data_IF_696006694114
#
_entry.id   IF_696006694114
#
_cell.length_a   1.000
_cell.length_b   1.000
_cell.length_c   1.000
_cell.angle_alpha   90.00
_cell.angle_beta   90.00
_cell.angle_gamma   90.00
#
_symmetry.space_group_name_H-M   'P 1'
#
loop_
_entity.id
_entity.type
_entity.pdbx_description
1 polymer ?
#
# COMPACT_ATOMS: atom_id res chain seq x y z
N UNK A 1 15.20 -5.60 -69.48
CA UNK A 1 14.86 -4.42 -68.12
C UNK A 1 13.47 -4.72 -67.23
N UNK A 2 12.28 -4.94 -67.23
CA UNK A 2 11.08 -5.27 -67.30
C UNK A 2 11.68 -6.53 -65.82
N UNK A 3 12.10 -7.66 -66.23
CA UNK A 3 11.80 -8.62 -65.16
C UNK A 3 13.23 -8.31 -64.50
N UNK A 4 14.31 -7.30 -64.75
CA UNK A 4 15.35 -7.06 -63.43
C UNK A 4 14.83 -5.88 -62.32
N UNK A 5 13.91 -5.77 -62.67
CA UNK A 5 12.90 -3.96 -61.97
C UNK A 5 11.99 -5.34 -60.85
N UNK A 6 11.19 -6.41 -61.12
CA UNK A 6 10.71 -7.24 -61.20
C UNK A 6 11.23 -8.18 -59.35
N UNK A 7 12.55 -8.48 -59.87
CA UNK A 7 13.17 -9.22 -58.88
C UNK A 7 13.66 -7.99 -57.76
N UNK A 8 13.92 -6.86 -57.70
CA UNK A 8 14.25 -5.87 -56.89
C UNK A 8 13.29 -5.56 -55.93
N UNK A 9 11.79 -5.39 -56.53
CA UNK A 9 10.85 -5.57 -56.22
C UNK A 9 10.35 -6.75 -55.15
N UNK A 10 10.60 -7.89 -55.31
CA UNK A 10 10.44 -9.09 -54.52
C UNK A 10 11.01 -9.18 -53.66
N UNK A 11 12.42 -9.13 -53.16
CA UNK A 11 13.54 -8.82 -52.49
C UNK A 11 12.83 -8.02 -51.68
N UNK A 12 12.27 -6.34 -52.12
CA UNK A 12 12.18 -5.28 -51.24
C UNK A 12 10.80 -5.79 -50.30
N UNK A 13 9.99 -6.73 -50.96
CA UNK A 13 8.77 -7.52 -50.23
C UNK A 13 9.29 -8.34 -49.11
N UNK A 14 10.37 -9.38 -49.79
CA UNK A 14 10.80 -10.24 -48.62
C UNK A 14 11.39 -9.45 -47.12
N UNK A 15 12.11 -8.61 -47.15
CA UNK A 15 12.63 -7.68 -46.44
C UNK A 15 11.67 -7.29 -45.74
N UNK A 16 10.37 -6.49 -45.70
CA UNK A 16 9.81 -5.31 -45.41
C UNK A 16 8.36 -6.84 -44.58
N UNK A 17 8.13 -8.30 -45.02
CA UNK A 17 7.86 -9.15 -44.38
C UNK A 17 8.53 -9.59 -43.44
N UNK A 18 9.92 -9.77 -43.44
CA UNK A 18 10.79 -10.13 -42.41
C UNK A 18 10.68 -9.21 -41.34
N UNK A 19 10.94 -7.98 -40.82
CA UNK A 19 10.47 -6.82 -40.68
C UNK A 19 9.30 -6.65 -39.80
N UNK A 20 8.00 -6.96 -40.28
CA UNK A 20 6.83 -6.72 -39.81
C UNK A 20 6.52 -8.19 -38.79
N UNK A 21 7.17 -9.16 -39.09
CA UNK A 21 7.35 -10.56 -38.24
C UNK A 21 8.41 -10.36 -37.05
N UNK A 22 9.02 -9.65 -37.18
CA UNK A 22 9.95 -9.59 -35.98
C UNK A 22 9.75 -8.19 -34.78
N UNK A 23 8.81 -7.20 -35.60
CA UNK A 23 7.84 -6.22 -35.04
C UNK A 23 6.55 -7.20 -34.69
N UNK A 24 6.04 -8.05 -34.76
CA UNK A 24 5.25 -9.08 -34.10
C UNK A 24 5.58 -9.59 -33.15
N UNK A 25 6.78 -10.42 -33.43
CA UNK A 25 7.70 -11.29 -32.04
C UNK A 25 7.55 -10.23 -30.89
N UNK A 26 8.25 -9.14 -31.76
CA UNK A 26 8.42 -8.41 -30.10
C UNK A 26 7.47 -7.86 -29.73
N UNK A 27 6.21 -7.97 -30.03
CA UNK A 27 5.26 -7.45 -29.64
C UNK A 27 4.57 -8.51 -28.62
N UNK A 28 4.73 -9.93 -29.00
CA UNK A 28 4.28 -10.81 -28.33
C UNK A 28 5.00 -11.10 -27.26
N UNK A 29 6.45 -10.66 -26.84
CA UNK A 29 7.58 -10.95 -25.92
C UNK A 29 6.99 -10.18 -25.06
N UNK A 30 6.61 -8.56 -25.48
CA UNK A 30 6.48 -7.52 -24.77
C UNK A 30 5.08 -7.54 -23.71
N UNK A 31 4.18 -8.50 -24.29
CA UNK A 31 2.40 -8.86 -23.82
C UNK A 31 2.77 -9.99 -22.97
N UNK A 32 3.81 -10.53 -23.41
CA UNK A 32 3.98 -12.05 -22.11
C UNK A 32 5.06 -11.83 -21.14
N UNK A 33 5.74 -10.76 -21.10
CA UNK A 33 6.93 -9.82 -20.02
C UNK A 33 5.49 -8.85 -19.22
N UNK A 34 4.50 -8.09 -19.67
CA UNK A 34 3.48 -7.29 -19.22
C UNK A 34 2.62 -8.12 -18.43
N UNK A 35 2.19 -9.59 -19.37
CA UNK A 35 1.77 -10.55 -18.16
C UNK A 35 2.03 -11.25 -17.16
N UNK A 36 3.35 -11.35 -17.66
CA UNK A 36 4.31 -11.72 -16.32
C UNK A 36 4.25 -10.80 -14.81
N UNK A 37 4.55 -9.54 -15.15
CA UNK A 37 4.21 -8.80 -14.07
C UNK A 37 3.15 -8.84 -13.26
N UNK A 38 2.01 -8.99 -14.01
CA UNK A 38 0.27 -8.92 -13.80
C UNK A 38 0.09 -10.39 -12.98
N UNK A 39 0.45 -11.37 -13.42
CA UNK A 39 0.60 -12.91 -12.96
C UNK A 39 1.59 -12.91 -11.20
N UNK A 40 2.52 -12.48 -11.31
CA UNK A 40 3.34 -11.97 -10.23
C UNK A 40 2.44 -11.27 -8.96
N UNK A 41 1.52 -10.64 -9.21
CA UNK A 41 0.54 -9.75 -8.73
C UNK A 41 -0.61 -10.80 -8.16
N UNK A 42 -1.13 -11.68 -8.72
CA UNK A 42 -1.99 -12.67 -8.63
C UNK A 42 -1.37 -13.94 -7.49
N UNK A 43 -0.17 -14.13 -7.58
CA UNK A 43 0.36 -15.31 -6.55
C UNK A 43 0.19 -14.46 -5.02
N UNK A 44 0.57 -13.60 -5.31
CA UNK A 44 0.43 -12.98 -3.26
C UNK A 44 -1.23 -12.80 -3.18
N UNK A 45 -1.96 -12.49 -4.00
CA UNK A 45 -3.77 -12.28 -3.86
C UNK A 45 -3.75 -13.79 -3.56
N UNK A 46 -3.65 -15.17 -3.92
CA UNK A 46 -3.76 -16.65 -3.85
C UNK A 46 -3.26 -17.21 -2.04
N UNK A 47 -1.81 -16.52 -2.24
CA UNK A 47 -1.16 -16.37 -0.80
C UNK A 47 -2.09 -15.74 0.75
N UNK A 48 -2.60 -14.61 0.43
CA UNK A 48 -3.10 -13.74 1.00
C UNK A 48 -5.01 -14.76 1.21
N UNK A 49 -4.79 -14.99 0.55
CA UNK A 49 -6.59 -15.56 0.50
C UNK A 49 -6.74 -16.76 1.23
N UNK A 50 -5.20 -17.71 0.73
CA UNK A 50 -5.56 -18.88 1.61
C UNK A 50 -5.20 -18.77 2.81
N UNK A 51 -3.96 -18.04 3.09
CA UNK A 51 -4.45 -17.44 4.74
C UNK A 51 -5.44 -17.08 5.23
N UNK A 52 -5.97 -16.30 4.73
CA UNK A 52 -7.37 -15.83 5.22
C UNK A 52 -8.33 -17.02 5.21
N UNK A 53 -8.62 -17.82 4.50
CA UNK A 53 -9.56 -18.60 4.19
C UNK A 53 -8.73 -19.47 6.05
N UNK A 54 -7.82 -20.23 6.03
CA UNK A 54 -7.12 -20.72 7.13
C UNK A 54 -7.34 -20.35 8.68
N UNK A 55 -7.42 -18.81 8.76
CA UNK A 55 -7.72 -17.88 10.30
C UNK A 55 -9.35 -18.31 9.97
N UNK A 56 -10.04 -17.91 9.06
CA UNK A 56 -11.59 -18.19 9.44
C UNK A 56 -11.37 -19.70 9.60
N UNK A 57 -10.80 -20.54 8.91
CA UNK A 57 -11.64 -21.74 9.34
C UNK A 57 -10.94 -22.12 10.82
N UNK A 58 -10.35 -21.57 11.29
CA UNK A 58 -9.30 -22.11 12.76
C UNK A 58 -10.05 -21.20 13.94
N UNK A 59 -10.70 -19.91 13.42
CA UNK A 59 -11.64 -19.53 14.37
C UNK A 59 -12.95 -20.05 14.40
N UNK A 60 -13.44 -20.64 13.13
CA UNK A 60 -14.88 -21.18 13.37
C UNK A 60 -14.70 -22.54 14.13
N UNK A 61 -13.79 -23.23 13.92
CA UNK A 61 -13.41 -24.24 14.77
C UNK A 61 -12.96 -24.14 16.07
N UNK A 62 -12.52 -22.60 16.43
CA UNK A 62 -12.18 -22.38 17.57
C UNK A 62 -13.72 -22.22 18.19
N UNK A 63 -14.66 -21.23 17.82
CA UNK A 63 -16.15 -21.11 18.03
C UNK A 63 -16.97 -22.43 18.56
N UNK A 64 -16.45 -23.49 17.55
CA UNK A 64 -17.24 -24.53 17.47
C UNK A 64 -16.93 -25.73 18.48
N UNK A 65 -15.36 -25.52 18.71
CA UNK A 65 -14.57 -26.23 20.50
C UNK A 65 -15.52 -25.20 21.45
N UNK A 66 -15.75 -24.04 21.87
CA UNK A 66 -16.22 -23.36 22.41
C UNK A 66 -17.79 -24.46 22.80
N UNK A 67 -18.52 -23.72 21.85
CA UNK A 67 -20.09 -24.34 21.69
C UNK A 67 -20.25 -25.81 21.95
N UNK A 68 -19.25 -27.04 21.50
CA UNK A 68 -18.95 -28.12 22.56
C UNK A 68 -18.97 -28.40 23.37
N UNK A 69 -17.79 -27.39 24.23
CA UNK A 69 -17.19 -27.70 25.74
C UNK A 69 -18.58 -27.06 26.42
N UNK A 70 -19.04 -26.29 25.79
CA UNK A 70 -20.41 -25.23 26.79
C UNK A 70 -21.54 -26.19 26.48
N UNK A 71 -21.91 -26.93 25.48
CA UNK A 71 -22.89 -28.29 25.52
C UNK A 71 -22.46 -29.49 26.47
N UNK A 72 -21.19 -29.47 26.67
CA UNK A 72 -21.13 -30.72 27.80
C UNK A 72 -21.10 -29.93 28.91
N UNK A 73 -21.07 -28.99 29.12
CA UNK A 73 -21.01 -28.18 30.32
C UNK A 73 -22.27 -28.11 30.96
N UNK A 74 -23.71 -27.04 30.15
CA UNK A 74 -24.51 -27.29 29.87
C UNK A 74 -25.68 -28.53 30.52
N UNK A 75 -24.92 -30.03 29.42
CA UNK A 75 -25.39 -31.10 29.85
C UNK A 75 -25.08 -31.65 30.88
N UNK A 76 -23.87 -31.75 31.74
CA UNK A 76 -23.14 -31.52 32.53
C UNK A 76 -24.34 -31.26 34.21
N UNK A 77 -24.48 -29.73 33.87
CA UNK A 77 -25.22 -29.13 34.75
C UNK A 77 -26.70 -30.19 35.02
N UNK A 78 -27.56 -30.01 33.62
CA UNK A 78 -28.43 -30.62 33.28
C UNK A 78 -28.63 -32.11 33.88
N UNK A 79 -27.49 -32.92 34.29
CA UNK A 79 -27.63 -34.37 35.04
C UNK A 79 -27.15 -33.99 36.35
N UNK A 80 -26.93 -32.81 36.91
CA UNK A 80 -26.55 -32.73 37.97
C UNK A 80 -27.94 -32.32 39.00
N UNK A 81 -28.50 -32.10 38.36
CA UNK A 81 -29.99 -31.40 39.06
C UNK A 81 -30.56 -32.16 40.34
N UNK A 82 -29.86 -33.14 40.68
CA UNK A 82 -30.33 -33.54 41.96
C UNK A 82 -29.42 -32.87 43.41
N UNK A 83 -28.37 -32.48 43.53
CA UNK A 83 -28.07 -32.24 45.03
C UNK A 83 -27.59 -31.09 45.23
N UNK A 84 -28.63 -29.92 45.26
CA UNK A 84 -29.06 -28.45 45.76
C UNK A 84 -27.92 -28.96 47.47
N UNK A 85 -26.92 -28.41 47.30
CA UNK A 85 -25.92 -28.01 48.39
C UNK A 85 -24.24 -27.09 48.13
N UNK A 86 -24.15 -27.98 47.10
CA UNK A 86 -22.57 -27.50 46.79
C UNK A 86 -22.37 -26.71 45.36
N UNK A 87 -23.54 -25.98 44.81
CA UNK A 87 -22.99 -25.22 43.82
C UNK A 87 -23.01 -23.79 43.59
N UNK A 88 -23.86 -23.81 45.20
CA UNK A 88 -23.80 -21.96 45.27
C UNK A 88 -22.25 -21.44 45.33
N UNK A 89 -21.32 -22.22 45.84
CA UNK A 89 -19.93 -21.65 46.04
C UNK A 89 -19.14 -21.95 44.57
N UNK A 90 -19.37 -23.01 43.94
CA UNK A 90 -18.70 -22.79 42.57
C UNK A 90 -19.22 -21.69 41.52
N UNK A 91 -20.52 -21.44 41.43
CA UNK A 91 -20.86 -20.56 41.01
C UNK A 91 -20.25 -19.02 41.16
N UNK A 92 -20.61 -19.00 42.48
CA UNK A 92 -19.98 -17.37 43.29
C UNK A 92 -18.50 -17.33 42.74
N UNK A 93 -17.55 -18.33 43.13
CA UNK A 93 -16.49 -18.71 43.06
C UNK A 93 -16.06 -18.33 41.62
N UNK A 94 -17.14 -18.64 40.08
CA UNK A 94 -16.96 -18.64 39.25
C UNK A 94 -17.10 -16.60 38.64
N UNK A 95 -18.18 -16.76 39.31
CA UNK A 95 -18.64 -14.94 38.94
C UNK A 95 -17.01 -14.28 39.28
N UNK A 96 -16.67 -14.68 40.50
CA UNK A 96 -15.58 -13.88 41.23
C UNK A 96 -14.21 -13.73 40.49
N UNK A 97 -14.08 -14.92 39.81
CA UNK A 97 -12.90 -15.28 38.55
C UNK A 97 -13.26 -14.75 37.40
N UNK A 98 -14.64 -14.07 37.07
CA UNK A 98 -14.82 -13.38 35.48
C UNK A 98 -14.94 -11.48 35.89
N UNK A 99 -15.34 -11.53 37.32
CA UNK A 99 -14.80 -10.48 37.80
C UNK A 99 -13.71 -9.78 38.07
N UNK A 100 -12.67 -10.48 38.06
CA UNK A 100 -11.18 -10.70 38.63
C UNK A 100 -10.78 -10.36 37.05
N UNK A 101 -11.16 -11.36 35.92
CA UNK A 101 -10.53 -11.18 34.51
C UNK A 101 -11.32 -9.71 34.18
N UNK A 102 -12.42 -9.11 34.19
CA UNK A 102 -12.71 -7.64 33.86
C UNK A 102 -11.88 -6.63 34.54
N UNK A 103 -11.42 -6.87 35.15
CA UNK A 103 -10.77 -6.04 36.04
C UNK A 103 -8.99 -5.72 35.52
N UNK A 104 -9.17 -6.81 35.33
CA UNK A 104 -7.70 -7.18 34.77
C UNK A 104 -7.29 -6.74 33.44
N UNK A 105 -8.91 -7.19 32.96
CA UNK A 105 -8.83 -6.73 31.32
C UNK A 105 -9.12 -5.02 31.21
N UNK A 106 -9.87 -4.24 32.39
CA UNK A 106 -9.39 -3.15 32.51
C UNK A 106 -8.28 -2.35 32.58
N UNK A 107 -7.48 -3.02 33.48
CA UNK A 107 -6.28 -2.20 33.72
C UNK A 107 -5.21 -2.40 32.04
N UNK A 108 -5.51 -3.93 31.36
CA UNK A 108 -4.81 -3.86 29.93
C UNK A 108 -4.84 -2.96 28.74
N UNK A 109 -6.55 -2.82 29.09
CA UNK A 109 -6.90 -1.14 28.08
C UNK A 109 -6.43 0.17 28.61
N UNK A 110 -6.50 0.16 29.88
CA UNK A 110 -5.95 1.61 30.51
C UNK A 110 -4.62 1.64 29.96
N UNK A 111 -3.39 0.43 30.14
CA UNK A 111 -1.98 0.13 29.60
C UNK A 111 -1.98 0.90 28.34
N UNK A 112 -2.65 0.18 27.25
CA UNK A 112 -2.90 -0.13 26.00
C UNK A 112 -3.11 1.83 25.98
N UNK A 113 -4.14 2.26 26.24
CA UNK A 113 -4.56 3.85 26.25
C UNK A 113 -3.08 4.38 26.45
N UNK A 114 -2.67 4.47 27.37
CA UNK A 114 -1.20 5.18 27.77
C UNK A 114 -0.10 4.72 26.86
N UNK A 115 0.43 3.59 26.32
CA UNK A 115 1.41 3.44 25.81
C UNK A 115 0.96 3.60 24.40
N UNK A 116 -0.32 3.88 23.50
CA UNK A 116 -0.56 4.52 22.44
C UNK A 116 -0.68 5.99 22.45
N UNK A 117 -1.23 6.89 23.56
CA UNK A 117 -1.14 8.03 23.70
C UNK A 117 0.69 8.35 23.46
N UNK A 118 1.51 7.50 24.65
CA UNK A 118 2.94 8.09 24.24
C UNK A 118 3.51 7.59 23.14
N UNK A 119 2.99 6.72 22.08
CA UNK A 119 3.52 6.57 20.82
C UNK A 119 2.83 7.94 19.69
N UNK A 120 1.94 8.27 20.73
CA UNK A 120 1.30 9.36 19.44
C UNK A 120 2.15 10.48 19.25
N UNK A 121 2.39 10.86 21.19
CA UNK A 121 3.12 12.11 21.28
C UNK A 121 4.50 11.98 20.99
N UNK A 122 5.58 10.54 20.69
CA UNK A 122 6.36 10.38 20.26
C UNK A 122 6.47 10.40 18.17
N UNK A 123 5.01 10.14 17.99
CA UNK A 123 5.45 10.46 16.34
C UNK A 123 4.78 11.99 15.98
N UNK A 124 3.74 12.42 16.90
CA UNK A 124 3.91 14.05 16.93
C UNK A 124 4.80 14.61 16.96
N UNK A 125 6.15 14.66 17.94
CA UNK A 125 7.19 14.68 17.96
C UNK A 125 8.26 15.05 17.32
N UNK A 126 8.11 13.71 16.89
CA UNK A 126 8.89 13.48 15.44
C UNK A 126 8.71 14.06 14.11
N UNK A 127 7.39 13.90 14.09
CA UNK A 127 6.28 14.38 12.63
C UNK A 127 6.87 15.53 12.82
N UNK A 128 6.88 17.10 14.13
CA UNK A 128 7.14 18.32 13.82
C UNK A 128 8.80 18.39 14.07
N UNK A 129 9.67 17.68 14.55
CA UNK A 129 10.95 17.22 14.33
C UNK A 129 10.98 17.38 12.63
N UNK A 130 10.62 16.57 12.14
CA UNK A 130 10.37 16.19 10.55
C UNK A 130 9.89 17.30 9.75
N UNK A 131 8.71 17.76 9.74
CA UNK A 131 7.98 19.00 8.99
C UNK A 131 8.95 19.93 9.14
N UNK A 132 10.29 20.59 10.00
CA UNK A 132 11.02 21.44 9.55
C UNK A 132 12.19 20.79 8.79
N UNK A 133 12.19 19.28 8.31
CA UNK A 133 12.79 19.17 7.46
C UNK A 133 11.98 18.56 6.15
N UNK A 134 11.42 18.51 5.97
CA UNK A 134 10.40 18.30 4.61
C UNK A 134 10.32 20.00 3.97
N UNK A 135 10.81 21.32 4.45
CA UNK A 135 11.09 22.27 3.49
C UNK A 135 12.81 22.40 2.95
N UNK A 136 13.82 20.62 3.27
CA UNK A 136 15.05 20.91 2.73
C UNK A 136 15.13 20.38 1.23
N UNK A 137 13.76 20.73 0.51
CA UNK A 137 14.55 19.94 -1.15
C UNK A 137 13.40 20.88 -2.27
N UNK A 138 12.83 22.26 -1.72
CA UNK A 138 11.87 23.17 -2.69
C UNK A 138 12.04 24.69 -2.10
N UNK A 139 12.02 24.84 -1.06
CA UNK A 139 12.21 26.56 -0.61
C UNK A 139 13.21 27.28 -1.21
N UNK A 140 14.39 26.93 -1.31
CA UNK A 140 16.20 27.12 -1.61
C UNK A 140 15.56 27.49 -3.09
N UNK A 141 14.92 26.25 -4.21
CA UNK A 141 15.01 26.19 -5.35
C UNK A 141 13.80 27.14 -6.11
N UNK A 142 12.84 27.53 -5.59
CA UNK A 142 12.09 28.23 -5.73
C UNK A 142 12.13 29.29 -5.92
N UNK A 143 13.14 29.75 -5.02
CA UNK A 143 13.95 31.65 -5.16
C UNK A 143 13.87 31.75 -6.01
N UNK A 144 15.19 30.33 -6.02
CA UNK A 144 16.56 30.49 -7.15
C UNK A 144 15.97 30.17 -8.39
N UNK A 145 14.98 29.83 -8.85
CA UNK A 145 14.12 29.55 -10.40
C UNK A 145 13.54 30.93 -10.24
N UNK A 146 13.21 31.94 -9.61
CA UNK A 146 12.50 32.79 -10.02
C UNK A 146 13.63 33.46 -10.47
N UNK A 147 14.47 33.95 -9.49
CA UNK A 147 15.72 34.83 -9.83
C UNK A 147 16.73 34.41 -11.47
N UNK A 148 16.76 32.73 -11.24
CA UNK A 148 17.20 32.76 -13.04
C UNK A 148 16.28 32.88 -13.90
N UNK A 149 14.89 32.93 -14.01
CA UNK A 149 14.10 33.51 -14.75
C UNK A 149 13.95 35.25 -15.24
N UNK A 150 13.98 35.87 -13.88
CA UNK A 150 14.65 37.39 -13.96
C UNK A 150 15.67 37.50 -14.46
N UNK A 151 16.37 36.82 -14.31
CA UNK A 151 17.82 36.79 -15.09
C UNK A 151 17.99 36.87 -16.62
N UNK A 152 16.72 36.41 -17.15
CA UNK A 152 16.62 36.01 -18.91
C UNK A 152 17.18 34.59 -18.65
N UNK A 153 17.16 34.01 -18.18
CA UNK A 153 17.52 32.35 -18.52
C UNK A 153 16.19 31.80 -18.71
N UNK A 154 16.06 30.76 -20.26
CA UNK A 154 15.17 29.58 -20.38
C UNK A 154 15.00 28.75 -19.13
N UNK A 155 13.15 28.59 -19.26
CA UNK A 155 13.14 27.15 -18.59
C UNK A 155 13.53 25.76 -18.55
N UNK A 156 14.12 26.10 -19.88
CA UNK A 156 14.58 24.41 -20.02
C UNK A 156 16.20 25.18 -19.43
N UNK A 157 17.03 25.22 -19.24
CA UNK A 157 18.16 25.94 -18.64
C UNK A 157 18.10 26.15 -17.54
N UNK A 158 17.00 26.69 -16.66
CA UNK A 158 16.71 26.70 -15.59
C UNK A 158 16.70 25.01 -15.11
N UNK A 159 15.66 24.11 -15.53
CA UNK A 159 15.41 23.26 -15.42
C UNK A 159 17.02 21.97 -15.21
N UNK A 160 17.75 22.47 -16.31
CA UNK A 160 18.98 21.68 -16.38
C UNK A 160 20.11 21.71 -15.20
N UNK A 161 20.23 23.63 -14.94
CA UNK A 161 20.71 23.60 -14.20
C UNK A 161 20.66 23.21 -12.87
N UNK A 162 19.35 23.23 -11.94
CA UNK A 162 18.87 22.62 -10.94
C UNK A 162 18.61 21.29 -10.59
N UNK A 163 18.94 20.57 -12.24
CA UNK A 163 18.38 19.33 -12.29
C UNK A 163 16.90 18.58 -11.70
N UNK A 164 16.02 19.75 -12.20
CA UNK A 164 14.46 20.04 -11.75
C UNK A 164 13.86 19.53 -12.96
N UNK A 165 12.68 19.29 -12.91
CA UNK A 165 11.27 18.74 -14.35
C UNK A 165 10.78 20.08 -14.71
N UNK A 166 10.96 19.89 -16.14
CA UNK A 166 10.76 21.49 -16.33
C UNK A 166 8.93 21.51 -16.46
N UNK A 167 8.58 21.04 -15.68
CA UNK A 167 6.85 21.03 -15.46
C UNK A 167 7.17 21.46 -14.21
N UNK A 168 7.99 21.58 -13.28
CA UNK A 168 8.36 22.01 -11.96
C UNK A 168 8.60 23.28 -12.02
N UNK A 169 9.73 23.78 -12.59
CA UNK A 169 10.10 25.52 -13.34
C UNK A 169 8.77 26.07 -13.23
N UNK A 170 8.16 25.25 -14.42
CA UNK A 170 6.83 26.27 -15.35
C UNK A 170 5.83 26.43 -14.16
N UNK A 171 5.64 25.29 -13.38
CA UNK A 171 4.78 25.50 -11.67
C UNK A 171 4.83 26.47 -10.98
N UNK A 172 6.16 26.43 -10.39
CA UNK A 172 6.76 27.72 -9.64
C UNK A 172 6.60 28.90 -10.26
N UNK A 173 7.16 28.83 -11.57
CA UNK A 173 6.60 30.52 -12.35
C UNK A 173 5.45 30.72 -11.99
N UNK A 174 4.50 29.82 -12.43
CA UNK A 174 3.00 30.21 -12.66
C UNK A 174 2.45 30.49 -10.97
N UNK A 175 2.94 29.63 -9.74
CA UNK A 175 2.82 30.07 -8.19
C UNK A 175 3.00 31.39 -8.11
N UNK A 176 3.85 31.66 -8.26
CA UNK A 176 4.73 32.65 -8.36
C UNK A 176 4.40 34.13 -8.99
N UNK A 177 3.29 34.10 -9.60
CA UNK A 177 2.29 34.93 -10.74
C UNK A 177 3.23 35.71 -11.68
N UNK A 178 4.80 35.51 -11.66
CA UNK A 178 5.15 36.14 -12.70
C UNK A 178 5.19 35.38 -14.24
N UNK A 179 3.89 35.16 -14.41
CA UNK A 179 3.85 34.78 -16.05
C UNK A 179 4.79 35.50 -16.70
N UNK A 180 5.52 35.55 -17.66
CA UNK A 180 6.22 35.80 -19.44
C UNK A 180 6.04 37.05 -19.33
N UNK A 181 7.06 37.64 -19.57
CA UNK A 181 7.29 39.04 -20.88
C UNK A 181 7.00 38.31 -21.92
N UNK A 182 5.90 38.68 -22.32
CA UNK A 182 5.48 38.43 -23.49
C UNK A 182 6.58 39.09 -24.65
N UNK A 183 7.13 37.94 -25.38
CA UNK A 183 8.07 38.55 -26.64
C UNK A 183 7.21 39.15 -27.87
N UNK A 184 7.49 40.41 -28.09
CA UNK A 184 6.90 40.93 -29.38
C UNK A 184 7.94 40.85 -30.23
#
# INVERSE_FOLDING_TARGET
>A
MKEMMLAIDQEMLFFCLVGVGFFVVCLFIYVVAKDRDTHKRLHRFEGAITSLAKEIYKTQKGVEKFEQEGNKIDFLNALDGGNHSEQGSSLQEKITSMNKKINELDKDIDMLKSHYDEKIISLENKLREYGHFTSGGGDIDEKKIIDMFQNGFSIDSIAKELRIGRGEVEFTLKLANISSPTIK
#
